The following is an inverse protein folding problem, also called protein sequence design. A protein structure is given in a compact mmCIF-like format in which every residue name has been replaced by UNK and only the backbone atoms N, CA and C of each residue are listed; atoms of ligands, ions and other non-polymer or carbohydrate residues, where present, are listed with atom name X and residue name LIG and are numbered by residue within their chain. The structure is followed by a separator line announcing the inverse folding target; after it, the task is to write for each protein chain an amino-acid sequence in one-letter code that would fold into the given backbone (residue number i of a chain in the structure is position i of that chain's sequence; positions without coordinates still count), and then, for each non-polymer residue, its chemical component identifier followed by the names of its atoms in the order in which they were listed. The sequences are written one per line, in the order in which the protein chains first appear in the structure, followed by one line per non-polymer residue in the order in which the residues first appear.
data_IF_790499916544
#
_entry.id   IF_790499916544
#
_cell.length_a   1.000
_cell.length_b   1.000
_cell.length_c   1.000
_cell.angle_alpha   90.00
_cell.angle_beta   90.00
_cell.angle_gamma   90.00
#
_symmetry.space_group_name_H-M   'P 1'
#
loop_
_entity.id
_entity.type
_entity.pdbx_description
1 polymer ?
#
# COMPACT_ATOMS: atom_id res chain seq x y z
N UNK A 1 20.04 47.71 7.83
CA UNK A 1 20.02 46.39 7.51
C UNK A 1 19.56 44.88 8.02
N UNK A 2 18.70 44.70 7.46
CA UNK A 2 17.56 44.16 7.70
C UNK A 2 17.83 42.39 7.20
N UNK A 3 17.97 41.59 8.12
CA UNK A 3 18.19 40.09 7.85
C UNK A 3 16.42 39.60 7.73
N UNK A 4 16.38 39.71 6.37
CA UNK A 4 14.44 39.06 6.18
C UNK A 4 15.03 37.87 6.38
N UNK A 5 14.76 36.74 7.49
CA UNK A 5 14.27 35.22 7.11
C UNK A 5 13.21 34.53 6.42
N UNK A 6 14.13 34.37 5.18
CA UNK A 6 13.22 33.31 4.68
C UNK A 6 13.33 31.81 5.56
N UNK A 7 12.06 31.56 5.74
CA UNK A 7 11.70 30.26 5.98
C UNK A 7 11.82 29.86 4.73
N UNK A 8 12.89 28.77 4.91
CA UNK A 8 13.35 27.89 4.24
C UNK A 8 12.41 26.52 4.11
N UNK A 9 11.40 26.05 3.19
CA UNK A 9 10.99 25.06 3.50
C UNK A 9 12.08 23.99 3.90
N UNK A 10 11.54 23.68 5.24
CA UNK A 10 12.50 22.03 5.92
C UNK A 10 12.47 20.90 4.22
N UNK A 11 13.66 20.82 4.06
CA UNK A 11 13.95 19.48 3.56
C UNK A 11 13.01 18.71 3.75
N UNK A 12 11.99 17.86 3.27
CA UNK A 12 11.70 16.78 4.09
C UNK A 12 12.45 15.55 3.60
N UNK A 13 13.38 14.32 3.96
CA UNK A 13 13.92 13.75 3.88
C UNK A 13 13.39 12.58 2.89
N UNK A 14 12.47 12.88 2.04
CA UNK A 14 11.51 12.03 0.97
C UNK A 14 12.29 10.51 1.16
N UNK A 15 12.10 9.53 1.96
CA UNK A 15 12.03 8.31 1.30
C UNK A 15 11.59 7.79 0.13
N UNK A 16 12.19 7.77 -1.03
CA UNK A 16 11.52 7.18 -1.99
C UNK A 16 10.74 5.71 -1.94
N UNK A 17 9.66 6.23 -2.35
CA UNK A 17 8.20 5.04 -2.02
C UNK A 17 8.59 3.94 -2.60
N UNK A 18 8.80 4.34 -4.25
CA UNK A 18 8.79 3.52 -5.59
C UNK A 18 10.17 2.56 -5.57
N UNK A 19 10.87 2.48 -4.82
CA UNK A 19 11.95 1.77 -4.81
C UNK A 19 11.99 0.64 -5.02
N UNK A 20 11.05 -0.34 -4.70
CA UNK A 20 10.68 -1.67 -4.80
C UNK A 20 9.66 -1.94 -6.06
N UNK A 21 9.25 -0.88 -6.22
CA UNK A 21 7.88 -0.90 -7.79
C UNK A 21 9.26 -0.65 -8.91
N UNK A 22 9.92 0.05 -9.13
CA UNK A 22 10.67 0.64 -10.29
C UNK A 22 11.53 -0.55 -10.32
N UNK A 23 12.71 -1.16 -9.49
CA UNK A 23 12.87 -2.36 -9.61
C UNK A 23 12.68 -3.51 -10.36
N UNK A 24 11.07 -3.86 -9.81
CA UNK A 24 10.09 -4.68 -10.36
C UNK A 24 9.60 -4.29 -11.82
N UNK A 25 9.08 -3.10 -11.81
CA UNK A 25 8.96 -2.81 -13.50
C UNK A 25 10.03 -3.17 -14.26
N UNK A 26 11.66 -2.23 -13.92
CA UNK A 26 12.69 -2.83 -14.89
C UNK A 26 13.09 -4.04 -15.32
N UNK A 27 12.13 -5.29 -14.59
CA UNK A 27 12.43 -6.38 -14.61
C UNK A 27 11.08 -6.81 -15.49
N UNK A 28 10.45 -6.03 -15.99
CA UNK A 28 8.83 -6.37 -16.76
C UNK A 28 8.10 -7.02 -15.53
N UNK A 29 7.77 -6.46 -14.69
CA UNK A 29 6.77 -7.12 -14.08
C UNK A 29 5.85 -5.77 -13.59
N UNK A 30 4.53 -5.85 -14.61
CA UNK A 30 3.74 -4.87 -14.56
C UNK A 30 2.90 -4.53 -13.31
N UNK A 31 2.15 -6.16 -13.07
CA UNK A 31 1.10 -6.14 -12.27
C UNK A 31 1.76 -6.57 -10.61
N UNK A 32 1.84 -5.72 -9.89
CA UNK A 32 2.46 -5.64 -8.54
C UNK A 32 1.43 -5.41 -7.35
N UNK A 33 1.28 -6.09 -6.66
CA UNK A 33 0.23 -6.02 -5.42
C UNK A 33 0.98 -5.53 -4.41
N UNK A 34 0.59 -5.17 -3.63
CA UNK A 34 0.75 -4.38 -2.08
C UNK A 34 -0.15 -5.14 -1.36
N UNK A 35 0.02 -5.35 -0.02
CA UNK A 35 -0.46 -6.10 0.88
C UNK A 35 -0.28 -5.25 2.04
N UNK A 36 -1.16 -5.13 2.98
CA UNK A 36 -1.65 -4.74 4.35
C UNK A 36 -2.43 -5.05 5.24
N UNK A 37 -2.34 -4.84 6.40
CA UNK A 37 -3.48 -5.11 7.55
C UNK A 37 -3.69 -3.72 8.50
N UNK A 38 -4.51 -4.02 8.95
CA UNK A 38 -5.17 -2.90 9.81
C UNK A 38 -5.91 -3.81 11.00
N UNK A 39 -5.88 -3.18 12.71
CA UNK A 39 -6.51 -4.04 13.38
C UNK A 39 -5.82 -5.23 14.09
N UNK A 40 -4.55 -5.40 13.82
CA UNK A 40 -4.33 -6.66 14.54
C UNK A 40 -3.13 -6.25 15.76
N UNK A 41 -3.23 -5.53 16.58
CA UNK A 41 -3.37 -5.00 17.63
C UNK A 41 -4.03 -4.63 18.57
N UNK A 42 -5.18 -4.41 18.11
CA UNK A 42 -6.61 -3.97 18.55
C UNK A 42 -7.22 -4.68 19.08
N UNK A 43 -7.71 -4.21 20.88
CA UNK A 43 -8.47 -4.71 21.76
C UNK A 43 -9.86 -4.84 21.40
N UNK A 44 -10.52 -4.25 20.44
CA UNK A 44 -12.26 -4.81 20.09
C UNK A 44 -12.24 -4.24 17.98
N UNK A 45 -12.79 -5.14 17.21
CA UNK A 45 -12.89 -4.53 16.03
C UNK A 45 -12.58 -5.44 15.50
N UNK A 46 -12.47 -6.00 14.31
CA UNK A 46 -12.18 -6.84 12.46
C UNK A 46 -11.11 -6.65 12.75
N UNK A 47 -10.23 -7.89 12.16
CA UNK A 47 -8.77 -7.40 11.15
C UNK A 47 -9.38 -7.18 9.88
N UNK A 48 -8.97 -6.17 9.85
CA UNK A 48 -8.67 -5.74 7.95
C UNK A 48 -7.66 -6.13 7.17
N UNK A 49 -7.44 -6.58 6.08
CA UNK A 49 -6.54 -6.75 5.25
C UNK A 49 -6.84 -6.23 3.53
N UNK A 50 -6.29 -5.80 3.02
CA UNK A 50 -6.16 -5.16 1.55
C UNK A 50 -5.24 -6.05 0.42
N UNK A 51 -5.91 -6.13 -0.45
CA UNK A 51 -4.68 -5.86 -1.33
C UNK A 51 -4.97 -5.00 -3.03
N UNK A 52 -3.93 -4.33 -3.09
CA UNK A 52 -4.01 -3.29 -4.45
C UNK A 52 -2.81 -3.12 -5.31
N UNK A 53 -3.62 -3.03 -6.42
CA UNK A 53 -2.63 -3.07 -7.31
C UNK A 53 -2.70 -1.83 -8.48
N UNK A 54 -1.60 -0.84 -8.37
CA UNK A 54 -1.89 0.13 -8.93
C UNK A 54 -0.89 0.39 -10.17
N UNK A 55 -1.82 1.32 -10.85
CA UNK A 55 -1.41 1.73 -12.64
C UNK A 55 0.05 1.92 -12.69
N UNK A 56 0.69 1.17 -13.13
CA UNK A 56 2.25 1.44 -12.95
C UNK A 56 2.39 3.00 -14.19
N UNK A 57 1.07 2.66 -15.07
CA UNK A 57 1.35 3.91 -15.77
C UNK A 57 1.77 5.45 -15.49
N UNK A 58 0.87 5.39 -13.82
CA UNK A 58 0.70 6.68 -13.50
C UNK A 58 1.82 6.93 -12.71
N UNK A 59 2.72 6.40 -12.79
CA UNK A 59 4.27 6.50 -11.87
C UNK A 59 5.31 7.15 -13.15
N UNK A 60 5.04 6.72 -14.61
CA UNK A 60 5.94 7.29 -15.38
C UNK A 60 6.48 8.31 -15.92
N UNK A 61 7.63 9.12 -15.76
CA UNK A 61 7.91 10.46 -16.03
C UNK A 61 7.41 11.03 -17.18
N UNK A 62 7.19 10.37 -17.64
CA UNK A 62 7.23 10.61 -19.61
C UNK A 62 5.82 11.01 -20.06
N UNK A 63 4.73 10.71 -19.38
CA UNK A 63 3.46 10.77 -19.63
C UNK A 63 2.72 12.03 -18.91
N UNK A 64 2.62 13.03 -19.53
CA UNK A 64 2.33 14.10 -19.38
C UNK A 64 0.76 14.78 -18.87
N UNK A 65 0.18 13.45 -19.41
CA UNK A 65 -1.60 13.09 -19.39
C UNK A 65 -1.98 12.82 -18.11
N UNK A 66 -1.04 12.35 -17.13
CA UNK A 66 -1.62 11.76 -15.92
C UNK A 66 -1.68 12.83 -15.11
N UNK A 67 -2.64 13.90 -15.02
CA UNK A 67 -2.79 14.76 -14.41
C UNK A 67 -1.94 14.99 -12.82
N UNK A 68 -0.69 16.02 -12.78
CA UNK A 68 -0.14 16.28 -11.73
C UNK A 68 -0.63 16.23 -10.43
N UNK A 69 -2.41 15.84 -10.10
CA UNK A 69 -2.79 15.72 -9.07
C UNK A 69 -3.12 14.48 -9.05
N UNK A 70 -2.98 12.94 -9.54
CA UNK A 70 -2.40 12.12 -9.35
C UNK A 70 -1.39 12.05 -8.72
N UNK A 71 -0.06 12.30 -9.01
CA UNK A 71 0.94 12.07 -8.74
C UNK A 71 1.10 12.66 -7.51
N UNK A 72 0.75 13.87 -7.61
CA UNK A 72 0.28 14.47 -6.08
C UNK A 72 -0.62 13.71 -5.09
N UNK A 73 -1.72 12.96 -5.51
CA UNK A 73 -2.12 12.20 -4.51
C UNK A 73 -1.32 10.61 -3.94
N UNK A 74 -0.59 10.32 -5.12
CA UNK A 74 0.40 9.27 -4.72
C UNK A 74 1.26 9.68 -3.80
N UNK A 75 1.58 11.07 -3.90
CA UNK A 75 2.92 11.58 -3.14
C UNK A 75 2.24 11.82 -1.75
N UNK A 76 0.72 12.03 -0.96
CA UNK A 76 0.30 11.98 -0.15
C UNK A 76 0.17 10.72 0.34
N UNK A 77 0.18 9.54 -0.04
CA UNK A 77 -0.07 8.01 0.88
C UNK A 77 1.36 8.18 1.75
N UNK A 78 2.10 8.88 1.64
CA UNK A 78 3.75 8.67 2.15
C UNK A 78 3.85 8.53 3.72
N UNK A 79 2.20 8.73 4.81
CA UNK A 79 2.33 9.22 5.80
C UNK A 79 0.61 8.51 6.76
N UNK A 80 0.22 7.81 6.55
CA UNK A 80 -1.52 7.54 6.61
C UNK A 80 -1.86 7.83 8.11
N UNK A 81 -0.49 7.46 9.06
CA UNK A 81 -0.50 8.15 10.29
C UNK A 81 -0.27 9.06 10.86
N UNK A 82 -0.34 10.35 10.22
CA UNK A 82 -0.25 11.43 9.92
C UNK A 82 -1.15 12.46 8.82
N UNK A 83 -2.03 11.35 8.29
CA UNK A 83 -3.28 12.03 7.41
C UNK A 83 -4.52 12.19 8.65
N UNK A 84 -5.24 12.96 8.24
CA UNK A 84 -6.36 13.78 8.77
C UNK A 84 -7.49 12.19 8.14
N UNK A 85 -8.63 11.91 8.88
CA UNK A 85 -9.36 11.12 8.34
C UNK A 85 -10.36 11.43 7.02
N UNK A 86 -10.38 12.50 6.60
CA UNK A 86 -11.04 13.28 5.50
C UNK A 86 -9.73 12.98 4.37
N UNK A 87 -8.34 13.32 4.71
CA UNK A 87 -7.63 12.77 3.94
C UNK A 87 -7.02 11.30 3.44
N UNK A 88 -7.47 10.40 4.43
CA UNK A 88 -8.10 8.89 3.99
C UNK A 88 -8.67 8.65 3.30
N UNK A 89 -10.32 9.29 3.58
CA UNK A 89 -10.79 8.84 2.95
C UNK A 89 -10.75 9.45 1.22
N UNK A 90 -10.45 11.06 1.09
CA UNK A 90 -10.37 11.09 -0.60
C UNK A 90 -9.33 10.21 -1.49
N UNK A 91 -8.28 9.80 0.02
CA UNK A 91 -7.44 8.67 -0.91
C UNK A 91 -7.76 7.75 -1.32
N UNK A 92 -8.76 7.01 -0.23
CA UNK A 92 -9.28 5.56 -0.42
C UNK A 92 -10.15 5.54 -1.43
N UNK A 93 -10.85 6.72 -1.68
CA UNK A 93 -11.73 6.80 -2.97
C UNK A 93 -10.57 7.32 -4.13
N UNK A 94 -9.70 7.75 -4.42
CA UNK A 94 -8.76 7.93 -5.54
C UNK A 94 -8.12 6.58 -5.66
N UNK A 95 -7.74 5.82 -5.03
CA UNK A 95 -7.18 4.31 -5.25
C UNK A 95 -7.95 3.40 -5.46
N UNK A 96 -9.55 3.39 -5.35
CA UNK A 96 -10.53 2.75 -5.35
C UNK A 96 -10.66 2.72 -6.93
N UNK A 97 -10.93 4.28 -7.20
CA UNK A 97 -11.12 4.81 -8.49
C UNK A 97 -10.29 4.41 -9.74
N UNK A 98 -8.56 4.26 -9.35
CA UNK A 98 -7.30 4.45 -10.21
C UNK A 98 -7.07 3.08 -9.83
N UNK A 99 -7.14 2.11 -9.13
CA UNK A 99 -6.59 0.88 -8.84
C UNK A 99 -6.87 0.01 -10.38
N UNK A 100 -5.92 -0.67 -11.03
CA UNK A 100 -6.17 -1.86 -11.85
C UNK A 100 -6.84 -2.76 -11.00
N UNK A 101 -6.12 -2.98 -10.06
CA UNK A 101 -7.38 -4.27 -8.92
C UNK A 101 -7.04 -3.84 -7.17
N UNK A 102 -8.12 -4.09 -6.43
CA UNK A 102 -8.08 -4.31 -5.16
C UNK A 102 -9.51 -4.99 -4.84
N UNK A 103 -8.60 -5.23 -3.59
CA UNK A 103 -9.68 -6.40 -2.82
C UNK A 103 -9.64 -6.29 -1.18
N UNK A 104 -10.69 -6.22 -0.19
CA UNK A 104 -10.88 -5.72 0.90
C UNK A 104 -11.04 -7.55 1.71
N UNK A 105 -10.34 -7.48 2.94
CA UNK A 105 -10.77 -8.59 3.54
C UNK A 105 -11.10 -8.16 4.89
N UNK A 106 -12.16 -8.84 5.61
CA UNK A 106 -12.80 -8.38 6.83
C UNK A 106 -13.09 -10.04 7.84
N UNK A 107 -12.27 -10.02 8.44
CA UNK A 107 -11.70 -11.28 9.82
C UNK A 107 -12.62 -10.67 11.19
N UNK A 108 -13.61 -11.32 11.20
CA UNK A 108 -14.25 -10.78 12.47
C UNK A 108 -13.65 -10.90 13.61
N UNK A 109 -13.86 -10.38 14.75
CA UNK A 109 -13.75 -10.96 15.76
C UNK A 109 -13.61 -12.62 16.71
N UNK A 110 -14.52 -12.96 16.28
CA UNK A 110 -14.58 -14.26 16.58
C UNK A 110 -14.06 -15.63 15.74
N UNK A 111 -13.56 -14.76 14.96
CA UNK A 111 -12.59 -15.54 13.76
C UNK A 111 -11.15 -15.52 14.34
N UNK A 112 -10.97 -14.58 15.15
CA UNK A 112 -9.43 -13.94 15.36
C UNK A 112 -9.28 -14.19 16.83
N UNK A 113 -10.23 -14.62 17.31
CA UNK A 113 -10.22 -15.63 18.67
C UNK A 113 -10.45 -17.19 18.30
N UNK A 114 -11.18 -17.64 17.54
CA UNK A 114 -11.03 -19.34 17.45
C UNK A 114 -9.50 -19.62 16.84
N UNK A 115 -9.38 -18.70 15.40
CA UNK A 115 -7.88 -18.86 15.21
C UNK A 115 -6.81 -18.54 15.46
N UNK A 116 -6.51 -17.94 16.39
CA UNK A 116 -5.41 -16.95 16.76
C UNK A 116 -5.10 -15.83 15.74
N UNK A 117 -4.34 -14.24 15.92
CA UNK A 117 -4.08 -13.49 14.98
C UNK A 117 -3.59 -13.64 14.19
N UNK A 118 -1.88 -14.64 14.20
CA UNK A 118 -1.12 -14.90 12.90
C UNK A 118 -2.11 -15.98 11.98
N UNK A 119 -2.54 -16.66 12.53
CA UNK A 119 -3.55 -17.51 11.19
C UNK A 119 -4.68 -16.33 10.69
N UNK A 120 -5.48 -15.91 11.30
CA UNK A 120 -6.15 -14.87 10.81
C UNK A 120 -5.44 -13.81 9.54
N UNK A 121 -4.49 -13.18 9.95
CA UNK A 121 -3.70 -12.45 9.27
C UNK A 121 -3.35 -13.19 7.74
N UNK A 122 -2.57 -14.23 7.78
CA UNK A 122 -2.53 -15.64 6.93
C UNK A 122 -3.24 -15.30 5.75
N UNK A 123 -4.79 -15.55 6.33
CA UNK A 123 -6.00 -16.01 5.67
C UNK A 123 -6.85 -14.87 5.38
N UNK A 124 -6.21 -14.00 5.96
CA UNK A 124 -6.95 -12.21 5.12
C UNK A 124 -6.19 -11.79 3.73
N UNK A 125 -4.87 -12.03 4.57
CA UNK A 125 -3.91 -12.11 3.72
C UNK A 125 -3.84 -12.86 1.99
N UNK A 126 -4.14 -14.03 2.19
CA UNK A 126 -4.34 -14.80 0.85
C UNK A 126 -5.23 -14.64 0.36
N UNK A 127 -6.11 -14.95 0.86
CA UNK A 127 -7.80 -14.40 0.38
C UNK A 127 -7.61 -13.04 -0.24
N UNK A 128 -7.09 -11.79 -0.04
CA UNK A 128 -7.03 -10.59 -0.41
C UNK A 128 -6.12 -10.55 -1.76
N UNK A 129 -5.30 -10.95 -1.50
CA UNK A 129 -4.46 -11.68 -3.42
C UNK A 129 -5.06 -12.32 -4.11
N UNK A 130 -6.28 -13.52 -3.49
CA UNK A 130 -6.85 -14.24 -4.16
C UNK A 130 -8.12 -13.36 -4.98
N UNK A 131 -8.46 -12.95 -4.58
CA UNK A 131 -9.90 -11.89 -5.09
C UNK A 131 -9.44 -10.47 -5.64
N UNK A 132 -8.08 -10.50 -6.08
CA UNK A 132 -8.34 -9.43 -6.88
C UNK A 132 -8.76 -9.48 -8.18
N UNK A 133 -9.32 -8.84 -9.15
CA UNK A 133 -9.78 -9.15 -10.60
C UNK A 133 -8.70 -9.67 -11.54
N UNK A 134 -7.34 -9.01 -11.31
CA UNK A 134 -5.95 -9.09 -12.06
C UNK A 134 -5.63 -9.72 -11.25
N UNK A 135 -4.81 -11.22 -11.80
CA UNK A 135 -3.82 -12.00 -11.27
C UNK A 135 -2.39 -11.37 -10.89
N UNK A 136 -1.26 -10.79 -9.79
CA UNK A 136 -0.29 -10.46 -9.72
C UNK A 136 0.77 -11.39 -10.05
N UNK A 137 1.72 -10.54 -10.52
CA UNK A 137 2.75 -11.22 -10.98
C UNK A 137 3.99 -11.38 -9.83
N UNK A 138 3.70 -10.41 -8.98
CA UNK A 138 4.47 -10.34 -8.05
C UNK A 138 3.63 -9.18 -6.83
N UNK A 139 3.88 -10.26 -5.34
CA UNK A 139 4.07 -9.24 -4.30
C UNK A 139 4.53 -8.65 -3.29
N UNK A 140 3.89 -7.51 -2.66
CA UNK A 140 5.02 -6.58 -2.01
C UNK A 140 3.82 -6.64 -0.15
N UNK A 141 4.29 -7.34 0.13
CA UNK A 141 4.07 -7.44 1.59
C UNK A 141 4.11 -6.50 2.83
N UNK A 142 3.54 -5.86 3.52
CA UNK A 142 4.23 -5.26 5.13
C UNK A 142 4.78 -6.91 5.90
N UNK A 143 5.88 -6.42 6.42
CA UNK A 143 6.60 -7.24 7.61
C UNK A 143 6.51 -8.71 7.30
N UNK A 144 5.46 -9.57 7.30
CA UNK A 144 6.14 -11.17 6.60
C UNK A 144 5.19 -11.90 5.32
N UNK A 145 5.87 -12.88 5.20
CA UNK A 145 5.24 -13.32 3.49
C UNK A 145 3.95 -14.17 3.71
N UNK A 146 3.09 -14.00 2.95
CA UNK A 146 2.42 -15.17 2.98
C UNK A 146 3.13 -16.66 2.53
N UNK A 147 2.25 -17.08 4.13
CA UNK A 147 2.24 -19.08 3.64
C UNK A 147 2.30 -19.31 2.92
N UNK A 148 0.75 -19.25 2.50
CA UNK A 148 0.29 -19.65 1.21
C UNK A 148 0.64 -19.67 -0.28
N UNK A 149 1.64 -18.21 -0.57
CA UNK A 149 1.95 -18.12 -1.74
C UNK A 149 3.52 -18.62 -1.90
N UNK A 150 3.54 -18.80 -3.18
CA UNK A 150 5.08 -19.18 -3.35
C UNK A 150 6.10 -18.09 -3.06
N UNK A 151 6.96 -18.34 -2.53
CA UNK A 151 8.26 -17.49 -1.82
C UNK A 151 8.89 -16.73 -3.31
N UNK A 152 9.03 -17.32 -4.24
CA UNK A 152 9.41 -16.60 -5.53
C UNK A 152 8.72 -15.30 -6.37
N UNK A 153 7.74 -15.75 -5.64
CA UNK A 153 6.38 -14.44 -6.23
C UNK A 153 5.75 -13.29 -5.37
N UNK A 154 6.80 -13.09 -4.13
CA UNK A 154 6.45 -12.18 -2.94
C UNK A 154 7.58 -11.92 -2.40
N UNK A 155 7.81 -10.64 -1.74
CA UNK A 155 8.72 -9.91 -0.96
C UNK A 155 8.19 -9.15 0.36
N UNK A 156 8.71 -9.53 1.33
CA UNK A 156 8.20 -8.74 2.58
C UNK A 156 9.08 -7.60 2.86
N UNK A 157 8.56 -6.74 3.04
CA UNK A 157 9.23 -5.87 3.55
C UNK A 157 8.71 -5.24 4.72
N UNK A 158 9.87 -4.82 5.55
CA UNK A 158 9.65 -4.14 7.37
C UNK A 158 9.73 -2.77 7.13
N UNK A 159 7.87 -2.72 7.98
CA UNK A 159 7.45 -1.55 7.40
C UNK A 159 7.50 -0.56 5.92
N UNK A 160 6.60 -1.94 5.57
CA UNK A 160 6.33 -1.29 3.74
C UNK A 160 5.41 -0.09 3.61
N UNK A 161 4.82 0.26 4.52
CA UNK A 161 4.11 1.54 5.11
C UNK A 161 4.92 2.64 4.52
N UNK A 162 6.12 2.67 4.77
CA UNK A 162 6.90 3.41 4.65
C UNK A 162 7.72 3.52 3.06
N UNK A 163 8.13 2.27 2.58
CA UNK A 163 8.75 1.91 1.54
C UNK A 163 8.82 1.46 0.39
N UNK A 164 7.51 0.83 0.29
CA UNK A 164 6.70 1.15 -0.84
C UNK A 164 4.90 1.79 -1.08
N UNK A 165 5.05 2.20 -2.05
CA UNK A 165 3.33 3.01 -2.57
C UNK A 165 2.59 1.69 -2.04
N UNK A 166 3.04 0.44 -3.27
CA UNK A 166 2.04 -0.68 -3.06
C UNK A 166 1.41 -0.93 -1.74
N UNK A 167 1.99 -1.14 -1.01
CA UNK A 167 1.80 -1.39 0.42
C UNK A 167 1.00 -0.44 1.19
N UNK A 168 1.38 1.05 1.01
CA UNK A 168 0.72 2.46 1.25
C UNK A 168 -0.53 2.32 0.64
N UNK A 169 -0.83 1.91 -0.51
CA UNK A 169 -2.07 2.71 -0.93
C UNK A 169 -3.16 0.65 -0.25
N UNK A 170 -2.50 -0.10 0.52
CA UNK A 170 -3.28 -0.98 0.92
C UNK A 170 -3.61 -0.97 2.93
N UNK A 171 -3.54 0.50 3.04
CA UNK A 171 -3.49 0.34 4.52
C UNK A 171 -4.58 1.82 4.32
#
# INVERSE_FOLDING_TARGET
MLVVWHFLPRKMNRKNLLVNEEKLWGLGVDFIAGVDEVGRGALAGPLVAAAVILNSHHFEPTQTVISSVARNLYLRINDSKLLTPKVRQELSEFIINNAVSYSIQIIEPGNVDEWGISKATQSAFFTAVQKLSVKPQHVLVDAFPIKSLNRGVQTNIKHGDRLSISIAAAI
#
